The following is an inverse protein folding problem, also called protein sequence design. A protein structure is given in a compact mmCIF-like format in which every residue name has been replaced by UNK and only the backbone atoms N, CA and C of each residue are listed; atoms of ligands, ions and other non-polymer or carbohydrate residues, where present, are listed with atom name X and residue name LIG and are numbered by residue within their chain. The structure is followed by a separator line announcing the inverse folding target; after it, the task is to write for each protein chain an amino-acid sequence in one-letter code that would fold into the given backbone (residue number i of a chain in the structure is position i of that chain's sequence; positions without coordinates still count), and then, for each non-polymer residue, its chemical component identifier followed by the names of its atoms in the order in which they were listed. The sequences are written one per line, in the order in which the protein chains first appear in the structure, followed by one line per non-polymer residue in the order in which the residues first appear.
data_IF_435251994707
#
_entry.id   IF_435251994707
#
_cell.length_a   1.000
_cell.length_b   1.000
_cell.length_c   1.000
_cell.angle_alpha   90.00
_cell.angle_beta   90.00
_cell.angle_gamma   90.00
#
_symmetry.space_group_name_H-M   'P 1'
#
loop_
_entity.id
_entity.type
_entity.pdbx_description
1 polymer ?
#
# COMPACT_ATOMS: atom_id res chain seq x y z
N UNK A 1 -14.07 23.08 -12.29
CA UNK A 1 -12.99 22.70 -11.11
C UNK A 1 -12.13 23.23 -12.40
N UNK A 2 -10.99 24.12 -12.08
CA UNK A 2 -9.41 24.47 -12.65
C UNK A 2 -9.00 23.31 -12.28
N UNK A 3 -8.06 22.52 -13.61
CA UNK A 3 -7.20 22.08 -13.79
C UNK A 3 -5.86 23.01 -13.07
N UNK A 4 -5.25 22.03 -12.43
CA UNK A 4 -3.85 22.62 -11.86
C UNK A 4 -2.86 22.53 -13.66
N UNK A 5 -1.56 23.72 -13.37
CA UNK A 5 -0.68 24.04 -14.16
C UNK A 5 -0.46 22.34 -14.55
N UNK A 6 -0.48 21.01 -14.28
CA UNK A 6 0.37 20.00 -14.34
C UNK A 6 -0.90 19.04 -14.96
N UNK A 7 -2.06 19.25 -15.09
CA UNK A 7 -3.06 18.33 -16.09
C UNK A 7 -3.66 17.81 -15.11
N UNK A 8 -3.83 18.34 -13.35
CA UNK A 8 -4.74 16.97 -12.97
C UNK A 8 -5.72 17.79 -12.30
N UNK A 9 -6.67 17.19 -11.88
CA UNK A 9 -7.82 17.72 -10.67
C UNK A 9 -8.09 17.21 -9.77
N UNK A 10 -6.97 16.10 -9.36
CA UNK A 10 -7.27 16.01 -7.11
C UNK A 10 -5.63 15.23 -7.46
N UNK A 11 -4.92 15.04 -6.04
CA UNK A 11 -3.85 14.54 -5.91
C UNK A 11 -4.17 13.44 -4.95
N UNK A 12 -3.64 12.22 -5.00
CA UNK A 12 -4.28 11.22 -3.61
C UNK A 12 -3.35 10.63 -3.51
N UNK A 13 -2.57 11.31 -2.41
CA UNK A 13 -1.39 10.29 -1.40
C UNK A 13 -2.33 9.09 -0.94
N UNK A 14 -1.13 7.78 -1.68
CA UNK A 14 -1.21 6.67 -0.77
C UNK A 14 0.03 6.58 -0.24
N UNK A 15 0.14 5.72 1.38
CA UNK A 15 1.22 5.46 2.01
C UNK A 15 1.34 3.72 1.67
N UNK A 16 2.51 2.97 1.69
CA UNK A 16 2.80 2.07 1.97
C UNK A 16 3.45 1.36 2.94
N UNK A 17 2.86 0.47 4.26
CA UNK A 17 3.76 0.30 5.47
C UNK A 17 3.58 -1.25 5.21
N UNK A 18 4.04 -1.98 6.53
CA UNK A 18 4.57 -3.26 6.82
C UNK A 18 6.34 -3.63 7.18
N UNK A 19 6.36 -4.61 7.47
CA UNK A 19 7.41 -4.67 7.15
C UNK A 19 8.88 -4.92 6.60
N UNK A 20 9.80 -4.84 7.09
CA UNK A 20 11.03 -4.87 5.52
C UNK A 20 10.85 -6.31 4.84
N UNK A 21 11.04 -6.19 3.71
CA UNK A 21 11.40 -7.26 2.72
C UNK A 21 9.99 -7.59 2.66
N UNK A 22 8.75 -7.09 2.71
CA UNK A 22 7.37 -8.08 2.25
C UNK A 22 7.00 -7.55 0.69
N UNK A 23 7.82 -7.04 0.30
CA UNK A 23 8.04 -6.60 -1.17
C UNK A 23 7.24 -5.11 -1.55
N UNK A 24 6.73 -4.03 -0.79
CA UNK A 24 6.41 -2.73 -0.61
C UNK A 24 6.62 -2.02 -1.98
N UNK A 25 8.38 -2.05 -1.80
CA UNK A 25 9.10 -1.63 -3.02
C UNK A 25 8.68 -2.23 -4.80
N UNK A 26 8.43 -3.38 -4.57
CA UNK A 26 8.23 -3.98 -5.69
C UNK A 26 6.26 -4.27 -6.26
N UNK A 27 5.93 -3.41 -4.82
CA UNK A 27 4.38 -3.38 -5.13
C UNK A 27 4.00 -1.57 -6.19
N UNK A 28 5.26 -1.27 -5.81
CA UNK A 28 5.00 0.43 -6.11
C UNK A 28 5.64 0.52 -8.13
N UNK A 29 7.17 -0.36 -7.83
CA UNK A 29 7.37 -0.90 -9.28
C UNK A 29 6.73 -1.54 -10.26
N UNK A 30 6.15 -2.08 -9.73
CA UNK A 30 4.90 -2.96 -10.49
C UNK A 30 3.69 -2.21 -10.91
N UNK A 31 3.04 -0.89 -10.19
CA UNK A 31 2.09 -0.77 -10.40
C UNK A 31 2.37 0.91 -11.72
N UNK A 32 4.06 1.26 -11.11
CA UNK A 32 4.17 2.49 -11.87
C UNK A 32 4.85 2.09 -13.49
N UNK A 33 5.34 0.81 -13.05
CA UNK A 33 6.46 0.63 -14.71
C UNK A 33 6.38 -0.56 -15.02
N UNK A 34 5.06 -1.52 -14.94
CA UNK A 34 5.06 -2.69 -15.02
C UNK A 34 6.98 -3.55 -14.83
N UNK A 35 7.45 -3.27 -13.78
CA UNK A 35 8.80 -3.89 -13.46
C UNK A 35 8.55 -4.47 -12.09
N UNK A 36 9.15 -5.40 -11.76
CA UNK A 36 9.33 -6.67 -10.53
C UNK A 36 11.56 -6.97 -10.20
N UNK A 37 11.76 -6.81 -9.79
CA UNK A 37 13.20 -6.86 -8.99
C UNK A 37 13.18 -7.80 -8.20
N UNK A 38 14.17 -9.01 -8.50
CA UNK A 38 13.84 -10.01 -7.51
C UNK A 38 15.10 -9.62 -6.13
N UNK A 39 15.69 -9.28 -6.74
CA UNK A 39 17.15 -8.62 -6.09
C UNK A 39 16.86 -7.28 -5.34
N UNK A 40 15.73 -7.00 -4.83
CA UNK A 40 15.75 -5.64 -4.46
C UNK A 40 16.07 -5.74 -3.08
N UNK A 41 16.79 -4.60 -2.83
CA UNK A 41 17.37 -4.33 -1.62
C UNK A 41 16.19 -3.64 -0.01
N UNK A 42 16.61 -3.83 0.71
CA UNK A 42 15.83 -3.14 1.34
C UNK A 42 15.79 -1.55 2.01
N UNK A 43 14.89 -1.12 1.16
CA UNK A 43 14.27 0.49 1.61
C UNK A 43 15.22 1.30 2.25
N UNK A 44 16.15 2.44 2.04
CA UNK A 44 16.60 3.14 3.01
C UNK A 44 15.88 4.58 2.94
N UNK A 45 15.26 5.25 3.79
CA UNK A 45 14.35 6.57 4.03
C UNK A 45 12.94 6.18 3.27
N UNK A 46 12.58 6.56 2.64
CA UNK A 46 11.38 7.17 1.81
C UNK A 46 11.35 7.31 -0.04
N UNK A 47 10.55 6.70 -0.21
CA UNK A 47 10.78 6.40 -2.26
C UNK A 47 9.40 6.71 -2.53
N UNK A 48 8.93 7.11 -3.49
CA UNK A 48 7.53 7.88 -3.90
C UNK A 48 7.77 8.18 -5.28
N UNK A 49 6.85 7.38 -5.86
CA UNK A 49 6.52 7.97 -7.38
C UNK A 49 5.03 8.61 -7.94
N UNK A 50 4.67 8.96 -8.92
CA UNK A 50 3.07 9.14 -9.27
C UNK A 50 2.94 8.38 -10.48
N UNK A 51 1.10 8.62 -11.08
CA UNK A 51 0.99 7.83 -11.79
C UNK A 51 -0.36 9.30 -11.84
N UNK A 52 -0.48 9.72 -13.14
CA UNK A 52 -1.74 9.99 -13.35
C UNK A 52 -2.70 8.86 -13.86
N UNK A 53 -3.88 9.06 -13.02
CA UNK A 53 -5.27 8.09 -13.27
C UNK A 53 -6.63 8.81 -13.84
N UNK A 54 -7.06 8.34 -14.93
CA UNK A 54 -8.85 8.77 -15.22
C UNK A 54 -9.48 8.54 -13.71
N UNK A 55 -10.35 8.52 -13.14
CA UNK A 55 -11.63 7.98 -12.35
C UNK A 55 -12.81 9.36 -12.79
N UNK A 56 -13.89 8.49 -13.00
CA UNK A 56 -14.78 9.03 -14.03
C UNK A 56 -14.18 10.08 -15.16
N UNK A 57 -14.82 11.07 -14.75
CA UNK A 57 -14.48 12.67 -15.33
C UNK A 57 -13.44 13.42 -14.93
N UNK A 58 -12.47 13.06 -13.64
CA UNK A 58 -11.40 13.67 -13.48
C UNK A 58 -10.07 12.95 -13.31
N UNK A 59 -9.13 13.59 -14.10
CA UNK A 59 -7.69 13.05 -13.95
C UNK A 59 -6.85 13.05 -12.43
N UNK A 60 -6.88 12.00 -11.62
CA UNK A 60 -6.29 11.71 -10.42
C UNK A 60 -4.81 11.65 -10.35
N UNK A 61 -3.93 12.44 -9.65
CA UNK A 61 -2.87 12.50 -9.63
C UNK A 61 -2.38 11.58 -8.50
N UNK A 62 -2.49 10.15 -8.26
CA UNK A 62 -1.82 9.41 -7.33
C UNK A 62 -0.60 9.34 -7.26
N UNK A 63 -0.23 9.67 -5.70
CA UNK A 63 1.28 10.04 -5.41
C UNK A 63 1.50 9.28 -4.00
N UNK A 64 2.29 7.89 -4.81
CA UNK A 64 2.67 6.33 -3.87
C UNK A 64 3.92 7.10 -2.78
N UNK A 65 4.04 6.55 -1.34
CA UNK A 65 4.95 6.61 -0.90
C UNK A 65 5.74 5.31 -0.42
N UNK A 66 6.30 4.67 -0.36
CA UNK A 66 7.34 3.53 -0.24
C UNK A 66 8.00 3.94 1.00
N UNK A 67 7.66 3.17 2.17
CA UNK A 67 9.12 3.47 3.40
C UNK A 67 10.03 2.16 3.63
N UNK A 68 10.92 2.74 4.42
CA UNK A 68 11.95 1.61 5.06
C UNK A 68 10.85 0.77 5.71
N UNK A 69 10.81 -1.05 6.02
CA UNK A 69 9.70 -1.39 6.99
C UNK A 69 10.71 -1.51 8.26
N UNK A 70 12.01 -0.74 8.58
CA UNK A 70 13.26 -1.00 9.96
C UNK A 70 12.79 0.43 10.77
N UNK A 71 12.27 -0.81 11.77
CA UNK A 71 12.10 0.90 13.19
C UNK A 71 12.99 1.46 13.45
N UNK A 72 14.22 1.49 12.73
CA UNK A 72 15.67 2.56 12.90
C UNK A 72 15.06 3.73 12.16
N UNK A 73 13.62 3.88 11.24
CA UNK A 73 13.27 5.12 10.62
C UNK A 73 12.58 5.58 10.52
N UNK A 74 11.60 5.19 12.34
CA UNK A 74 10.79 5.90 12.80
C UNK A 74 10.69 6.95 13.26
N UNK A 75 11.83 7.56 13.21
CA UNK A 75 11.40 9.47 13.18
C UNK A 75 10.97 10.18 11.95
N UNK A 76 11.05 9.20 11.08
CA UNK A 76 10.32 9.77 10.14
C UNK A 76 8.66 9.61 9.72
N UNK A 77 8.02 9.53 10.29
CA UNK A 77 7.07 8.40 10.28
C UNK A 77 5.79 9.53 10.42
N UNK A 78 5.59 10.64 11.30
CA UNK A 78 4.51 11.22 11.57
C UNK A 78 4.24 12.29 10.17
N UNK A 79 5.38 12.96 9.54
CA UNK A 79 5.49 13.44 8.61
C UNK A 79 5.06 12.22 7.13
N UNK A 80 5.33 11.36 7.47
CA UNK A 80 4.77 10.41 5.89
C UNK A 80 3.71 10.45 5.89
N UNK A 81 2.60 10.05 6.73
CA UNK A 81 1.34 9.66 7.09
C UNK A 81 0.66 11.48 6.51
N UNK A 82 0.78 12.62 6.73
CA UNK A 82 0.68 13.62 6.84
C UNK A 82 -0.12 13.58 5.54
N UNK A 83 -1.34 13.90 4.93
CA UNK A 83 -1.98 14.08 3.96
C UNK A 83 -2.40 12.82 3.09
N UNK A 84 -2.11 11.84 3.97
CA UNK A 84 -2.44 10.77 3.26
C UNK A 84 -3.72 10.48 3.01
N UNK A 85 -4.74 9.69 2.20
CA UNK A 85 -5.65 9.74 1.81
C UNK A 85 -6.45 8.15 1.81
N UNK A 86 -5.34 7.31 1.40
CA UNK A 86 -5.18 5.76 1.53
C UNK A 86 -3.72 5.18 1.86
N UNK A 87 -4.04 4.36 2.32
CA UNK A 87 -3.14 3.69 2.95
C UNK A 87 -2.99 1.71 2.57
N UNK A 88 -1.58 1.32 2.26
CA UNK A 88 -1.58 -0.65 2.07
C UNK A 88 -1.05 -0.52 3.56
N UNK A 89 -1.24 -1.71 4.21
CA UNK A 89 -0.54 -2.57 5.16
C UNK A 89 -0.05 -3.88 4.18
N UNK A 90 0.96 -3.82 4.30
CA UNK A 90 1.22 -5.37 3.55
C UNK A 90 2.35 -6.23 4.31
N UNK A 91 1.58 -7.44 4.05
CA UNK A 91 2.05 -8.53 4.81
C UNK A 91 3.07 -9.60 3.58
N UNK A 92 4.12 -10.69 3.88
CA UNK A 92 4.29 -11.53 3.22
C UNK A 92 3.52 -13.00 3.50
N UNK A 93 2.93 -13.46 2.62
CA UNK A 93 1.92 -14.96 2.89
C UNK A 93 3.00 -15.89 3.45
N UNK A 94 4.02 -15.66 2.77
CA UNK A 94 5.20 -16.74 3.71
C UNK A 94 5.93 -16.38 4.78
N UNK A 95 6.00 -15.29 5.64
CA UNK A 95 6.40 -14.69 6.74
C UNK A 95 5.33 -14.29 7.53
N UNK A 96 5.28 -15.10 9.06
CA UNK A 96 4.32 -15.10 10.26
C UNK A 96 4.64 -14.09 10.89
N UNK A 97 5.77 -13.39 10.69
CA UNK A 97 6.10 -12.30 11.66
C UNK A 97 6.12 -11.03 11.37
N UNK A 98 5.47 -10.55 9.83
CA UNK A 98 5.08 -9.48 8.95
C UNK A 98 3.61 -9.73 9.23
N UNK A 99 2.97 -11.05 9.34
CA UNK A 99 1.37 -10.87 9.27
C UNK A 99 0.92 -10.47 11.34
N UNK A 100 1.79 -10.84 12.12
CA UNK A 100 1.89 -10.74 13.29
C UNK A 100 1.99 -9.50 14.06
N UNK A 101 2.70 -8.36 12.99
CA UNK A 101 2.87 -6.98 12.91
C UNK A 101 1.92 -6.20 12.30
N UNK A 102 0.93 -6.81 11.59
CA UNK A 102 0.20 -6.03 10.69
C UNK A 102 -1.00 -4.86 11.71
N UNK A 103 -1.16 -5.55 13.07
CA UNK A 103 -2.37 -4.50 14.01
C UNK A 103 -1.40 -3.45 14.25
N UNK A 104 0.23 -3.30 14.71
CA UNK A 104 1.12 -2.46 15.20
C UNK A 104 0.98 -1.35 13.83
N UNK A 105 1.47 -1.98 13.10
CA UNK A 105 0.75 -0.86 11.83
C UNK A 105 -0.16 -0.17 11.11
N UNK A 106 -1.27 -1.09 11.46
CA UNK A 106 -2.53 -0.15 11.35
C UNK A 106 -2.23 0.72 13.24
N UNK A 107 -2.02 0.37 14.09
CA UNK A 107 -2.29 1.42 15.21
C UNK A 107 -1.57 2.96 14.62
N UNK A 108 -0.29 2.73 13.74
CA UNK A 108 0.62 3.56 13.87
C UNK A 108 -0.23 4.16 12.60
N UNK A 109 -0.68 3.72 11.60
CA UNK A 109 -1.65 4.66 10.59
C UNK A 109 -2.67 4.85 10.95
N UNK A 110 -3.17 4.78 11.75
CA UNK A 110 -4.70 5.43 12.58
C UNK A 110 -4.22 6.38 13.87
N UNK A 111 -2.80 6.50 14.25
CA UNK A 111 -2.30 7.67 15.09
C UNK A 111 -2.17 8.76 14.57
N UNK A 112 -1.08 8.44 13.28
CA UNK A 112 -0.30 10.20 12.65
C UNK A 112 -1.42 9.96 11.36
N UNK A 113 -2.21 9.29 10.41
CA UNK A 113 -2.95 9.96 9.54
C UNK A 113 -3.98 10.87 9.87
N UNK A 114 -5.19 11.62 9.21
CA UNK A 114 -6.03 12.21 9.31
C UNK A 114 -6.97 11.13 9.65
N UNK A 115 -8.13 11.51 10.39
CA UNK A 115 -9.13 10.72 10.60
C UNK A 115 -9.56 9.77 9.44
N UNK A 116 -9.39 9.82 8.54
CA UNK A 116 -10.48 9.24 7.32
C UNK A 116 -9.58 8.66 6.52
N UNK A 117 -8.48 8.39 6.74
CA UNK A 117 -7.63 7.26 5.78
C UNK A 117 -8.48 6.16 5.40
N UNK A 118 -8.44 5.89 3.93
CA UNK A 118 -8.88 4.64 3.45
C UNK A 118 -8.09 3.62 3.57
N UNK A 119 -7.75 2.23 4.28
CA UNK A 119 -6.89 1.30 4.93
C UNK A 119 -7.47 0.05 3.93
N UNK A 120 -6.32 -0.73 3.17
CA UNK A 120 -6.49 -2.14 2.69
C UNK A 120 -5.36 -2.56 3.30
N UNK A 121 -5.61 -3.98 3.55
CA UNK A 121 -4.68 -5.14 3.94
C UNK A 121 -4.46 -6.16 2.64
N UNK A 122 -2.98 -6.33 2.42
CA UNK A 122 -2.30 -6.54 1.46
C UNK A 122 -1.47 -7.95 1.78
N UNK A 123 -1.88 -9.15 1.39
CA UNK A 123 -1.08 -10.21 1.72
C UNK A 123 -0.27 -10.38 0.19
N UNK A 124 0.58 -9.85 0.13
CA UNK A 124 1.67 -9.96 -0.91
C UNK A 124 2.35 -10.91 -0.75
N UNK A 125 3.30 -11.66 -2.55
CA UNK A 125 4.11 -13.00 -2.75
C UNK A 125 2.89 -13.76 -2.75
N UNK A 126 1.74 -13.48 -3.40
CA UNK A 126 0.47 -14.75 -3.34
C UNK A 126 1.20 -16.16 -4.33
N UNK A 127 2.51 -16.07 -5.56
CA UNK A 127 3.63 -16.84 -6.19
C UNK A 127 3.64 -17.79 -5.28
N UNK A 128 3.79 -17.03 -3.85
CA UNK A 128 4.87 -17.74 -3.19
C UNK A 128 4.11 -19.53 -2.53
N UNK A 129 3.23 -20.15 -3.17
CA UNK A 129 2.39 -20.68 -2.75
C UNK A 129 2.67 -21.58 -1.72
N UNK A 130 3.77 -22.29 -2.68
CA UNK A 130 4.63 -23.36 -2.13
C UNK A 130 5.20 -23.52 -0.43
N UNK A 131 4.89 -22.11 0.09
CA UNK A 131 5.85 -21.60 1.16
C UNK A 131 5.15 -20.48 2.15
N UNK A 132 3.96 -20.73 1.23
CA UNK A 132 2.62 -20.28 2.46
C UNK A 132 2.47 -20.48 3.96
N UNK A 133 2.43 -19.63 4.89
CA UNK A 133 2.32 -19.72 6.34
C UNK A 133 0.82 -19.22 6.43
N UNK A 134 0.41 -18.00 5.92
CA UNK A 134 -0.73 -17.31 6.37
C UNK A 134 -1.87 -17.49 5.25
N UNK A 135 -2.26 -18.65 5.39
CA UNK A 135 -4.11 -18.65 4.71
C UNK A 135 -4.74 -17.36 4.54
N UNK A 136 -5.11 -17.39 2.93
CA UNK A 136 -6.48 -16.51 2.95
C UNK A 136 -7.51 -16.13 3.73
N UNK A 137 -8.40 -17.31 4.68
CA UNK A 137 -8.96 -17.24 5.42
C UNK A 137 -8.57 -16.06 7.02
N UNK A 138 -7.07 -16.59 7.16
CA UNK A 138 -6.63 -15.62 8.34
C UNK A 138 -6.14 -14.15 8.03
N UNK A 139 -6.17 -14.02 6.39
CA UNK A 139 -5.96 -12.38 6.02
C UNK A 139 -7.45 -11.85 6.11
N UNK A 140 -8.20 -12.53 5.78
CA UNK A 140 -9.75 -12.14 4.96
C UNK A 140 -10.51 -11.87 7.46
N UNK A 141 -9.90 -12.93 8.07
CA UNK A 141 -10.64 -12.44 9.26
C UNK A 141 -9.51 -11.60 10.10
N UNK A 142 -8.40 -11.28 9.85
CA UNK A 142 -7.75 -10.33 9.92
C UNK A 142 -7.98 -8.75 9.57
N UNK A 143 -8.38 -8.77 8.24
CA UNK A 143 -8.99 -7.28 7.75
C UNK A 143 -10.60 -7.41 8.07
N UNK A 144 -11.51 -8.27 8.29
CA UNK A 144 -12.67 -8.05 9.07
C UNK A 144 -12.83 -7.65 10.18
N UNK A 145 -11.81 -7.76 11.51
CA UNK A 145 -11.34 -7.27 12.61
C UNK A 145 -10.88 -5.31 12.57
N UNK A 146 -10.19 -5.35 11.55
CA UNK A 146 -9.96 -3.87 11.52
C UNK A 146 -10.82 -3.06 10.67
N UNK A 147 -11.60 -4.04 10.37
CA UNK A 147 -12.89 -3.04 9.03
C UNK A 147 -11.98 -2.63 8.06
N UNK A 148 -11.26 -3.53 7.40
CA UNK A 148 -10.93 -2.49 6.17
C UNK A 148 -10.87 -4.10 5.15
N UNK A 149 -11.22 -3.53 3.47
CA UNK A 149 -11.14 -4.18 2.72
C UNK A 149 -9.22 -5.43 2.81
N UNK A 150 -9.37 -6.77 1.89
CA UNK A 150 -8.36 -7.55 1.72
C UNK A 150 -8.02 -8.16 0.51
N UNK A 151 -7.12 -8.16 -0.13
CA UNK A 151 -6.27 -8.31 -1.08
C UNK A 151 -4.80 -8.89 -0.75
N UNK A 152 -5.38 -10.64 -2.02
CA UNK A 152 -3.97 -11.14 -2.14
C UNK A 152 -3.39 -10.68 -3.25
N UNK A 153 -2.07 -10.23 -3.23
CA UNK A 153 -1.07 -9.74 -4.59
C UNK A 153 0.12 -10.42 -4.77
N UNK A 154 0.42 -10.17 -6.10
CA UNK A 154 1.83 -10.71 -6.37
C UNK A 154 2.52 -9.88 -7.14
N UNK A 155 3.54 -8.90 -7.03
CA UNK A 155 4.29 -7.94 -7.77
C UNK A 155 4.66 -8.71 -9.08
N UNK A 156 5.19 -10.17 -8.01
CA UNK A 156 5.89 -11.29 -9.73
C UNK A 156 5.04 -11.15 -11.16
N UNK A 157 4.02 -12.16 -10.76
CA UNK A 157 2.84 -12.23 -11.42
C UNK A 157 2.26 -10.68 -11.97
N UNK A 158 1.93 -9.61 -11.35
CA UNK A 158 1.25 -8.55 -11.60
C UNK A 158 -0.57 -8.80 -11.24
N UNK A 159 -0.43 -9.70 -10.01
CA UNK A 159 -1.83 -10.57 -9.39
C UNK A 159 -2.78 -9.50 -8.81
N UNK A 160 -3.95 -8.95 -8.73
CA UNK A 160 -4.32 -7.62 -8.22
C UNK A 160 -3.62 -6.59 -7.85
N UNK A 161 -2.96 -6.11 -8.45
CA UNK A 161 -1.83 -4.75 -8.02
C UNK A 161 -3.21 -3.72 -8.92
N UNK A 162 -3.37 -3.92 -9.59
CA UNK A 162 -4.22 -2.54 -10.44
C UNK A 162 -5.63 -2.81 -9.64
N UNK A 163 -6.10 -3.62 -9.47
CA UNK A 163 -7.52 -3.67 -8.60
C UNK A 163 -7.21 -2.82 -7.26
N UNK A 164 -6.41 -3.56 -6.40
CA UNK A 164 -6.47 -3.10 -5.47
C UNK A 164 -6.25 -1.55 -5.38
N UNK A 165 -5.07 -0.66 -6.15
CA UNK A 165 -5.05 0.73 -6.14
C UNK A 165 -5.95 1.16 -6.68
N UNK A 166 -6.77 0.52 -7.79
CA UNK A 166 -8.36 0.99 -7.85
C UNK A 166 -9.26 1.19 -7.21
N UNK A 167 -9.50 0.13 -6.30
CA UNK A 167 -10.72 0.15 -5.13
C UNK A 167 -10.47 0.83 -4.17
N UNK A 168 -8.80 1.62 -3.67
CA UNK A 168 -8.50 2.48 -2.61
C UNK A 168 -8.94 3.78 -3.22
N UNK A 169 -8.68 4.04 -4.35
CA UNK A 169 -8.73 5.32 -5.24
C UNK A 169 -10.55 6.19 -5.54
N UNK A 170 -11.19 4.44 -5.89
CA UNK A 170 -12.92 4.77 -5.49
C UNK A 170 -13.33 4.85 -4.13
N UNK A 171 -12.89 4.29 -3.13
CA UNK A 171 -13.38 4.73 -2.22
C UNK A 171 -13.60 6.08 -1.54
N UNK A 172 -12.35 7.00 -2.31
CA UNK A 172 -12.69 8.70 -2.14
C UNK A 172 -12.94 9.45 -2.87
N UNK A 173 -13.36 8.83 -4.09
CA UNK A 173 -14.30 9.59 -4.92
C UNK A 173 -15.86 9.32 -4.85
N UNK A 174 -16.25 8.96 -3.79
CA UNK A 174 -17.86 8.68 -3.10
C UNK A 174 -17.59 9.78 -1.90
N UNK A 175 -17.20 10.65 -1.66
CA UNK A 175 -16.81 11.76 -0.40
C UNK A 175 -17.84 12.92 -1.13
#
# INVERSE_FOLDING_TARGET
MSETPDGYNMLFKIVLIGESSVGKTNILSKYLNDEFNPNSKATVGVEFGTKNCKIDNNVVKVQIWDTAGQERYRSITSAYYKGAKGCFIVYDISNEKSFEDVERWYEEAMKFSDKNISIILIGNKSDLEDKRKITIEMGKQKAANLKCPFFETSALSNYQIDLAFSVLADRKSVV
#
